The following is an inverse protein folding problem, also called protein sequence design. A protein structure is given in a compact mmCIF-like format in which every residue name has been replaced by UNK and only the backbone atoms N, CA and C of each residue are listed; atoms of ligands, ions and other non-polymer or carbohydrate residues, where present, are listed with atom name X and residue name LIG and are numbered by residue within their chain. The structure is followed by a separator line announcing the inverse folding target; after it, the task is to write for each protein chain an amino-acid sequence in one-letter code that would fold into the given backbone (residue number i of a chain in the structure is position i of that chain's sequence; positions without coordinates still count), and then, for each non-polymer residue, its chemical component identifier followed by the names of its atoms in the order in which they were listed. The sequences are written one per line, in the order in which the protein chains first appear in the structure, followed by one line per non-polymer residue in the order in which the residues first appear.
data_IF_764298865222
#
_entry.id   IF_764298865222
#
_cell.length_a   1.000
_cell.length_b   1.000
_cell.length_c   1.000
_cell.angle_alpha   90.00
_cell.angle_beta   90.00
_cell.angle_gamma   90.00
#
_symmetry.space_group_name_H-M   'P 1'
#
loop_
_entity.id
_entity.type
_entity.pdbx_description
1 polymer ?
#
# COMPACT_ATOMS: atom_id res chain seq x y z
N UNK A 1 6.80 7.98 2.32
CA UNK A 1 7.00 7.00 2.84
C UNK A 1 6.44 6.37 1.95
N UNK A 2 6.58 5.01 1.08
CA UNK A 2 5.55 4.30 0.46
C UNK A 2 5.17 3.18 1.24
N UNK A 3 3.82 2.54 0.95
CA UNK A 3 3.18 1.60 1.88
C UNK A 3 3.13 0.58 0.59
N UNK A 4 3.50 -0.98 1.31
CA UNK A 4 3.04 -1.87 0.30
C UNK A 4 2.15 -2.94 0.75
N UNK A 5 0.70 -3.03 0.03
CA UNK A 5 -0.56 -3.85 0.67
C UNK A 5 -0.25 -4.97 -0.47
N UNK A 6 -0.86 -5.69 0.26
CA UNK A 6 -0.88 -7.15 -0.48
C UNK A 6 -2.26 -7.79 -0.11
N UNK A 7 -2.53 -8.70 -0.66
CA UNK A 7 -3.49 -9.65 -0.50
C UNK A 7 -4.93 -9.42 -0.40
N UNK A 8 -5.10 -8.13 -1.87
CA UNK A 8 -6.20 -7.65 -1.47
C UNK A 8 -7.14 -8.06 -2.16
N UNK A 9 -8.68 -7.92 -2.02
CA UNK A 9 -9.76 -8.22 -3.11
C UNK A 9 -9.70 -7.87 -4.02
N UNK A 10 -10.31 -7.78 -5.26
CA UNK A 10 -10.11 -7.83 -6.51
C UNK A 10 -11.20 -6.33 -6.51
N UNK A 11 -12.07 -6.66 -5.76
CA UNK A 11 -13.21 -5.83 -5.18
C UNK A 11 -13.10 -4.33 -4.65
N UNK A 12 -11.35 -4.19 -4.15
CA UNK A 12 -10.71 -3.18 -3.30
C UNK A 12 -10.71 -1.78 -4.68
N UNK A 13 -11.18 -0.53 -4.17
CA UNK A 13 -11.03 0.40 -5.30
C UNK A 13 -9.81 0.96 -4.31
N UNK A 14 -8.94 2.22 -5.23
CA UNK A 14 -8.47 2.91 -4.37
C UNK A 14 -8.62 4.19 -3.58
N UNK A 15 -10.17 4.26 -3.81
CA UNK A 15 -10.71 5.53 -2.73
C UNK A 15 -10.58 4.63 -1.19
N UNK A 16 -11.08 3.26 -1.33
CA UNK A 16 -11.22 2.02 -0.27
C UNK A 16 -10.05 2.29 0.66
N UNK A 17 -9.10 2.46 -0.03
CA UNK A 17 -7.44 2.18 0.30
C UNK A 17 -7.09 3.40 1.11
N UNK A 18 -7.46 4.52 0.30
CA UNK A 18 -6.94 5.90 0.71
C UNK A 18 -7.63 6.35 2.03
N UNK A 19 -9.49 5.60 2.54
CA UNK A 19 -10.35 6.39 3.01
C UNK A 19 -9.42 5.60 4.51
N UNK A 20 -8.79 4.59 4.36
CA UNK A 20 -8.46 3.32 5.36
C UNK A 20 -7.00 3.94 6.01
N UNK A 21 -6.24 4.06 5.06
CA UNK A 21 -4.89 5.06 6.10
C UNK A 21 -5.37 6.36 5.92
N UNK A 22 -6.19 6.97 5.51
CA UNK A 22 -6.41 8.65 5.74
C UNK A 22 -6.50 8.65 7.60
N UNK A 23 -6.86 7.48 8.01
CA UNK A 23 -7.64 7.44 9.56
C UNK A 23 -6.35 7.13 10.31
N UNK A 24 -5.26 7.55 9.48
CA UNK A 24 -3.93 7.17 10.35
C UNK A 24 -3.58 8.39 9.74
N UNK A 25 -3.25 9.14 9.37
CA UNK A 25 -2.45 10.11 8.65
C UNK A 25 -3.26 10.36 7.05
N UNK A 26 -1.62 11.63 6.55
CA UNK A 26 -2.27 12.19 5.31
C UNK A 26 -1.61 11.18 3.99
N UNK A 27 -2.88 11.29 3.50
CA UNK A 27 -2.07 10.28 2.53
C UNK A 27 -2.00 10.96 0.99
N UNK A 28 -0.99 10.85 0.21
CA UNK A 28 -0.59 11.79 -0.85
C UNK A 28 -0.87 10.94 -2.49
N UNK A 29 -0.86 9.46 -2.38
CA UNK A 29 -1.19 8.73 -3.46
C UNK A 29 -1.71 7.40 -3.08
N UNK A 30 -2.26 6.54 -4.32
CA UNK A 30 -2.72 5.27 -3.86
C UNK A 30 -2.34 5.14 -5.25
N UNK A 31 -1.76 4.15 -5.60
CA UNK A 31 -1.52 3.25 -6.85
C UNK A 31 -1.98 1.72 -6.83
N UNK A 32 -2.76 1.73 -7.17
CA UNK A 32 -3.47 0.21 -7.43
C UNK A 32 -3.59 -0.34 -9.12
N UNK A 33 -2.10 -1.00 -9.27
CA UNK A 33 -1.82 -1.88 -10.57
C UNK A 33 -3.17 -2.52 -10.55
N UNK A 34 -3.31 -2.58 -12.24
CA UNK A 34 -4.21 -3.67 -12.92
C UNK A 34 -3.87 -4.12 -14.00
N UNK A 35 -4.59 -5.67 -13.84
CA UNK A 35 -3.98 -5.83 -15.00
C UNK A 35 -4.02 -5.53 -16.25
N UNK A 36 -3.23 -5.37 -17.83
CA UNK A 36 -3.46 -5.29 -18.72
C UNK A 36 -4.89 -5.91 -19.39
N UNK A 37 -4.92 -7.38 -19.28
CA UNK A 37 -5.90 -7.76 -20.21
C UNK A 37 -7.14 -8.07 -19.48
N UNK A 38 -7.38 -8.18 -18.33
CA UNK A 38 -8.50 -7.69 -17.31
C UNK A 38 -8.96 -6.78 -17.38
N UNK A 39 -8.07 -5.85 -17.13
CA UNK A 39 -8.71 -4.52 -16.22
C UNK A 39 -8.58 -4.65 -15.00
N UNK A 40 -8.39 -6.03 -14.15
CA UNK A 40 -9.03 -6.42 -12.52
C UNK A 40 -7.36 -6.01 -11.64
N UNK A 41 -7.73 -5.71 -10.39
CA UNK A 41 -6.62 -4.79 -9.73
C UNK A 41 -5.62 -6.11 -9.72
N UNK A 42 -4.26 -5.74 -9.38
CA UNK A 42 -3.44 -6.95 -9.25
C UNK A 42 -3.65 -7.96 -8.16
N UNK A 43 -4.26 -7.31 -7.12
CA UNK A 43 -4.22 -7.82 -5.51
C UNK A 43 -3.35 -7.02 -4.70
N UNK A 44 -2.38 -6.28 -4.94
CA UNK A 44 -1.87 -5.55 -4.48
C UNK A 44 -2.01 -3.92 -4.64
N UNK A 45 -1.36 -3.09 -3.66
CA UNK A 45 -1.34 -1.50 -4.01
C UNK A 45 -0.29 -0.78 -3.17
N UNK A 46 -0.12 0.19 -3.53
CA UNK A 46 1.01 0.93 -3.04
C UNK A 46 0.08 2.35 -2.37
N UNK A 47 0.36 2.61 -1.10
CA UNK A 47 0.15 4.09 -0.88
C UNK A 47 1.05 4.88 -0.06
N UNK A 48 1.40 6.13 -0.71
CA UNK A 48 2.11 6.63 -0.28
C UNK A 48 1.79 8.01 0.76
N UNK A 49 2.63 8.25 2.02
CA UNK A 49 2.33 8.75 3.19
C UNK A 49 3.48 9.63 3.12
N UNK A 50 3.47 10.92 2.80
CA UNK A 50 4.37 12.20 3.25
C UNK A 50 5.32 11.62 4.87
N UNK A 51 4.48 11.78 5.66
CA UNK A 51 4.67 11.48 6.87
C UNK A 51 5.10 9.91 7.75
N UNK A 52 6.30 9.92 7.88
CA UNK A 52 7.13 8.01 8.01
C UNK A 52 5.86 8.42 9.48
N UNK A 53 6.27 8.94 10.21
CA UNK A 53 5.47 8.53 11.84
C UNK A 53 3.86 7.66 11.66
N UNK A 54 3.24 8.31 10.73
CA UNK A 54 1.99 8.42 10.43
C UNK A 54 1.83 7.19 9.55
N UNK A 55 2.88 6.73 8.56
CA UNK A 55 3.13 5.90 8.02
C UNK A 55 3.30 4.35 8.65
N UNK A 56 3.97 4.46 9.45
CA UNK A 56 4.58 3.62 10.16
C UNK A 56 3.27 3.06 11.21
N UNK A 57 2.74 4.32 12.21
CA UNK A 57 1.47 3.63 12.74
C UNK A 57 0.48 3.19 11.82
N UNK A 58 0.56 3.29 10.27
CA UNK A 58 -0.52 2.65 9.65
C UNK A 58 -0.26 1.59 9.55
N UNK A 59 1.01 1.16 9.17
CA UNK A 59 1.72 -0.75 9.19
C UNK A 59 1.16 -1.11 10.04
N UNK A 60 1.55 -0.88 11.23
CA UNK A 60 1.25 -1.51 13.03
C UNK A 60 -0.55 -1.44 12.85
N UNK A 61 -1.14 -0.83 12.41
CA UNK A 61 -2.39 -1.08 12.68
C UNK A 61 -3.17 -1.60 11.64
N UNK A 62 -2.68 -1.67 10.40
CA UNK A 62 -3.50 -2.28 9.22
C UNK A 62 -2.77 -3.20 9.14
N UNK A 63 -1.66 -3.77 9.10
CA UNK A 63 -1.04 -5.07 8.91
C UNK A 63 -2.13 -6.25 9.58
N UNK A 64 -2.35 -7.26 9.17
CA UNK A 64 -3.48 -8.21 9.33
C UNK A 64 -4.93 -7.81 9.93
N UNK A 65 -5.09 -6.57 9.31
CA UNK A 65 -7.01 -6.37 9.45
C UNK A 65 -7.08 -7.14 8.11
N UNK A 66 -8.64 -7.37 8.19
CA UNK A 66 -9.46 -7.64 7.25
C UNK A 66 -10.00 -7.08 6.51
N UNK A 67 -10.28 -7.07 5.11
CA UNK A 67 -11.02 -5.95 4.25
C UNK A 67 -11.52 -6.92 2.95
N UNK A 68 -12.97 -7.07 3.03
CA UNK A 68 -13.31 -7.62 1.87
C UNK A 68 -13.13 -9.08 1.99
N UNK A 69 -13.08 -9.56 3.35
CA UNK A 69 -12.83 -10.79 3.80
C UNK A 69 -11.21 -11.44 3.65
N UNK A 70 -10.58 -10.40 3.30
CA UNK A 70 -9.03 -10.71 3.47
C UNK A 70 -8.45 -9.85 4.42
N UNK A 71 -7.45 -11.06 5.06
CA UNK A 71 -6.30 -9.86 5.63
C UNK A 71 -5.43 -9.36 4.78
N UNK A 72 -5.40 -8.20 5.29
CA UNK A 72 -4.33 -7.28 4.53
C UNK A 72 -3.20 -7.58 5.08
N UNK A 73 -2.01 -7.79 4.17
CA UNK A 73 -0.49 -7.78 4.42
C UNK A 73 -0.23 -6.39 3.63
N UNK A 74 0.59 -5.21 5.40
CA UNK A 74 1.47 -4.21 5.12
C UNK A 74 2.70 -3.92 5.25
N UNK A 75 3.51 -3.46 4.72
CA UNK A 75 4.77 -3.29 4.93
C UNK A 75 5.01 -2.02 4.04
N UNK A 76 6.03 -1.65 4.83
CA UNK A 76 6.95 -0.88 3.89
C UNK A 76 7.49 -1.36 2.51
N UNK A 77 7.85 -0.29 1.71
CA UNK A 77 7.77 -0.57 0.04
C UNK A 77 8.69 0.29 -0.17
N UNK A 78 10.16 -0.43 -0.85
CA UNK A 78 11.52 0.81 -0.78
C UNK A 78 11.71 1.18 -1.97
N UNK A 79 11.76 2.03 -2.04
CA UNK A 79 12.15 2.84 -3.41
C UNK A 79 13.05 2.48 -4.05
N UNK A 80 13.45 2.12 -5.57
CA UNK A 80 14.05 1.18 -5.99
C UNK A 80 15.45 1.83 -5.75
N UNK A 81 15.60 3.25 -6.30
CA UNK A 81 16.45 3.90 -6.65
C UNK A 81 17.66 3.72 -5.05
N UNK A 82 16.96 3.98 -4.12
CA UNK A 82 17.42 3.50 -2.72
C UNK A 82 18.42 2.01 -3.01
N UNK A 83 17.52 1.18 -3.42
CA UNK A 83 18.23 -0.03 -3.27
C UNK A 83 19.64 -0.39 -4.48
N UNK A 84 19.57 0.48 -5.68
CA UNK A 84 20.20 0.86 -6.56
C UNK A 84 21.61 1.05 -5.82
N UNK A 85 21.69 2.23 -5.06
CA UNK A 85 22.92 2.94 -4.75
C UNK A 85 23.46 2.18 -3.91
N UNK A 86 22.55 1.25 -2.82
CA UNK A 86 23.15 0.60 -1.97
C UNK A 86 24.29 -0.60 -2.67
N UNK A 87 23.64 -0.91 -4.10
CA UNK A 87 24.34 -2.17 -4.22
C UNK A 87 25.24 -2.19 -4.87
N UNK A 88 26.55 -1.03 -4.97
CA UNK A 88 27.25 -1.07 -5.22
C UNK A 88 28.30 -1.84 -5.20
N UNK A 89 27.70 -2.16 -5.39
CA UNK A 89 28.40 -3.01 -5.62
C UNK A 89 28.23 -3.40 -5.93
#
# INVERSE_FOLDING_TARGET
MRIYVGNLSYSVTPDALEGLFAEHGSVEEVHVPTDRDTGRPRGFAFVDMPNADEAQAAIAALNGTELEGRSLKVNEARPKKERGRGGRW
#
